data_IF_049446540422
#
_entry.id   IF_049446540422
#
_cell.length_a   1.000
_cell.length_b   1.000
_cell.length_c   1.000
_cell.angle_alpha   90.00
_cell.angle_beta   90.00
_cell.angle_gamma   90.00
#
_symmetry.space_group_name_H-M   'P 1'
#
loop_
_entity.id
_entity.type
_entity.pdbx_description
1 polymer ?
#
# COMPACT_ATOMS: atom_id res chain seq x y z
N UNK A 1 16.60 3.66 -1.52
CA UNK A 1 16.91 3.51 -3.17
C UNK A 1 18.31 2.54 -3.89
N UNK A 2 19.47 2.77 -3.07
CA UNK A 2 20.18 1.43 -3.69
C UNK A 2 19.52 -0.13 -3.55
N UNK A 3 19.25 -0.46 -2.65
CA UNK A 3 18.24 -1.79 -2.64
C UNK A 3 17.73 -1.99 -3.71
N UNK A 4 16.65 -0.99 -3.57
CA UNK A 4 15.35 -0.97 -4.80
C UNK A 4 15.91 -1.05 -6.76
N UNK A 5 17.16 0.06 -6.59
CA UNK A 5 17.64 0.05 -8.13
C UNK A 5 18.88 -1.30 -8.43
N UNK A 6 18.66 -1.79 -6.72
CA UNK A 6 19.98 -2.99 -7.32
C UNK A 6 19.25 -3.68 -7.97
N UNK A 7 17.79 -4.03 -7.03
CA UNK A 7 16.66 -5.14 -7.31
C UNK A 7 15.88 -5.04 -8.43
N UNK A 8 15.89 -3.64 -9.32
CA UNK A 8 15.28 -3.59 -10.50
C UNK A 8 16.16 -3.70 -11.53
N UNK A 9 17.62 -4.10 -11.57
CA UNK A 9 18.99 -4.23 -12.38
C UNK A 9 18.83 -2.68 -12.61
N UNK A 10 18.62 -1.04 -12.37
CA UNK A 10 18.73 0.18 -12.55
C UNK A 10 19.91 1.02 -12.30
N UNK A 11 20.46 1.25 -13.00
CA UNK A 11 21.70 2.36 -12.69
C UNK A 11 20.94 3.24 -11.59
N UNK A 12 21.42 4.03 -11.80
CA UNK A 12 21.46 5.32 -10.20
C UNK A 12 20.18 6.27 -11.13
N UNK A 13 20.86 6.88 -12.46
CA UNK A 13 20.45 7.57 -13.52
C UNK A 13 18.61 7.07 -14.14
N UNK A 14 18.50 5.39 -13.99
CA UNK A 14 17.27 4.85 -14.43
C UNK A 14 16.03 5.29 -13.53
N UNK A 15 16.06 5.09 -12.62
CA UNK A 15 15.12 5.80 -11.01
C UNK A 15 14.76 7.15 -11.62
N UNK A 16 15.10 8.05 -12.38
CA UNK A 16 14.87 9.62 -12.53
C UNK A 16 14.37 9.28 -13.99
N UNK A 17 14.63 8.29 -14.99
CA UNK A 17 13.49 8.39 -15.82
C UNK A 17 12.04 7.59 -16.07
N UNK A 18 11.41 7.45 -14.72
CA UNK A 18 10.26 7.13 -14.21
C UNK A 18 9.33 7.97 -13.31
N UNK A 19 10.58 8.10 -12.11
CA UNK A 19 9.63 8.77 -10.66
C UNK A 19 10.80 10.70 -10.59
N UNK A 20 9.62 11.50 -10.57
CA UNK A 20 10.08 12.59 -10.40
C UNK A 20 10.99 12.94 -9.18
N UNK A 21 10.62 11.91 -7.89
CA UNK A 21 11.95 11.63 -6.70
C UNK A 21 11.16 10.58 -5.87
N UNK A 22 11.37 10.50 -4.63
CA UNK A 22 11.70 9.33 -3.92
C UNK A 22 9.99 9.13 -3.30
N UNK A 23 9.38 10.42 -3.10
CA UNK A 23 8.07 10.76 -2.62
C UNK A 23 7.31 10.42 -4.21
N UNK A 24 7.65 11.02 -4.80
CA UNK A 24 6.60 10.12 -6.27
C UNK A 24 6.67 9.01 -6.39
N UNK A 25 7.64 8.46 -6.07
CA UNK A 25 7.58 6.82 -6.09
C UNK A 25 6.63 6.23 -4.57
N UNK A 26 7.05 6.60 -3.72
CA UNK A 26 6.17 6.57 -2.39
C UNK A 26 4.60 6.57 -2.70
N UNK A 27 4.55 7.60 -3.13
CA UNK A 27 2.31 7.85 -3.93
C UNK A 27 2.20 6.98 -4.54
N UNK A 28 2.81 7.02 -5.60
CA UNK A 28 2.37 6.02 -6.81
C UNK A 28 2.21 5.03 -6.60
N UNK A 29 2.79 4.02 -5.79
CA UNK A 29 2.94 2.76 -5.26
C UNK A 29 2.14 3.00 -4.04
N UNK A 30 1.56 3.71 -3.63
CA UNK A 30 0.67 3.96 -2.25
C UNK A 30 -0.76 3.53 -2.83
N UNK A 31 -0.77 4.74 -4.42
CA UNK A 31 -1.86 4.42 -4.86
C UNK A 31 -2.63 3.36 -5.51
N UNK A 32 -1.32 2.64 -6.12
CA UNK A 32 -1.54 1.54 -6.91
C UNK A 32 -2.06 0.57 -5.38
N UNK A 33 -1.16 0.20 -4.34
CA UNK A 33 -1.77 -0.23 -3.77
C UNK A 33 -3.37 -0.40 -2.94
N UNK A 34 -3.43 0.76 -2.72
CA UNK A 34 -4.78 1.39 -2.56
C UNK A 34 -5.87 0.81 -3.42
N UNK A 35 -5.53 1.32 -4.41
CA UNK A 35 -6.44 0.70 -5.93
C UNK A 35 -6.93 -0.83 -6.24
N UNK A 36 -6.15 -1.71 -5.64
CA UNK A 36 -5.92 -2.94 -5.66
C UNK A 36 -6.86 -3.56 -4.47
N UNK A 37 -6.75 -2.76 -3.33
CA UNK A 37 -7.53 -2.86 -1.95
C UNK A 37 -8.37 -2.16 -2.10
N UNK A 38 -9.23 -1.29 -3.24
CA UNK A 38 -10.98 -1.05 -3.38
C UNK A 38 -10.86 -1.60 -4.14
N UNK A 39 -10.53 -2.38 -4.94
CA UNK A 39 -11.03 -3.39 -6.15
C UNK A 39 -11.61 -4.33 -5.29
N UNK A 40 -10.62 -5.39 -4.52
CA UNK A 40 -11.11 -6.38 -3.50
C UNK A 40 -12.40 -5.84 -2.56
N UNK A 41 -12.42 -5.08 -2.12
CA UNK A 41 -13.35 -4.36 -1.03
C UNK A 41 -14.75 -4.20 -2.29
N UNK A 42 -14.97 -3.47 -2.94
CA UNK A 42 -15.72 -3.23 -4.08
C UNK A 42 -16.38 -4.42 -4.45
N UNK A 43 -16.06 -5.75 -4.54
CA UNK A 43 -16.26 -7.07 -4.57
C UNK A 43 -16.83 -7.46 -3.39
N UNK A 44 -16.82 -7.67 -2.49
CA UNK A 44 -17.33 -7.91 -0.81
C UNK A 44 -18.76 -6.78 -0.92
N UNK A 45 -18.35 -5.39 -0.78
CA UNK A 45 -19.35 -4.73 -0.69
C UNK A 45 -20.63 -4.93 -1.67
N UNK A 46 -20.38 -5.46 -2.61
CA UNK A 46 -21.59 -5.94 -3.99
C UNK A 46 -22.67 -6.97 -3.14
N UNK A 47 -22.01 -7.92 -2.27
CA UNK A 47 -23.10 -9.07 -1.65
C UNK A 47 -23.53 -8.43 -0.44
N UNK A 48 -24.97 -9.02 0.32
CA UNK A 48 -25.51 -9.13 1.14
C UNK A 48 -24.71 -9.50 2.50
N UNK A 49 -24.82 -9.46 3.39
CA UNK A 49 -24.00 -8.84 4.82
C UNK A 49 -22.59 -8.95 4.56
N UNK A 50 -22.00 -7.66 3.36
CA UNK A 50 -20.82 -7.78 2.98
C UNK A 50 -19.94 -6.80 4.35
N UNK A 51 -20.61 -6.46 5.06
CA UNK A 51 -19.64 -5.81 6.38
C UNK A 51 -19.13 -6.87 7.45
N UNK A 52 -19.59 -8.14 7.75
CA UNK A 52 -19.23 -8.99 8.06
C UNK A 52 -18.04 -10.22 7.33
N UNK A 53 -18.43 -10.29 6.13
CA UNK A 53 -17.72 -10.55 5.24
C UNK A 53 -16.48 -9.84 4.93
N UNK A 54 -16.00 -8.76 5.09
CA UNK A 54 -15.16 -7.91 4.86
C UNK A 54 -14.26 -8.17 6.29
N UNK A 55 -14.87 -8.11 7.01
CA UNK A 55 -14.41 -8.06 8.39
C UNK A 55 -13.58 -9.78 8.45
N UNK A 56 -14.02 -10.51 8.34
CA UNK A 56 -13.49 -11.93 8.34
C UNK A 56 -12.42 -12.25 6.80
N UNK A 57 -12.75 -11.50 5.75
CA UNK A 57 -11.36 -11.47 4.87
C UNK A 57 -10.64 -10.53 5.48
N UNK A 58 -10.52 -9.46 5.72
CA UNK A 58 -9.84 -7.92 6.41
C UNK A 58 -8.92 -9.00 7.46
N UNK A 59 -9.62 -9.44 8.20
CA UNK A 59 -8.57 -10.15 9.44
C UNK A 59 -8.60 -11.50 9.30
N UNK A 60 -8.68 -12.22 8.53
CA UNK A 60 -8.05 -13.60 7.68
C UNK A 60 -6.37 -13.87 7.99
N UNK A 61 -5.95 -14.92 8.57
CA UNK A 61 -4.40 -14.90 8.36
C UNK A 61 -3.99 -14.73 6.80
N UNK A 62 -4.80 -14.91 5.66
CA UNK A 62 -4.10 -14.43 4.30
C UNK A 62 -3.68 -13.06 4.15
N UNK A 63 -5.04 -12.36 4.80
CA UNK A 63 -4.66 -10.94 4.41
C UNK A 63 -3.69 -10.78 5.32
N UNK A 64 -3.64 -10.99 6.89
CA UNK A 64 -2.77 -11.26 7.80
C UNK A 64 -1.19 -11.57 7.26
N UNK A 65 -0.35 -12.52 6.75
CA UNK A 65 0.02 -13.75 5.83
C UNK A 65 0.87 -13.09 4.68
N UNK A 66 -0.42 -12.19 3.95
CA UNK A 66 0.11 -11.65 2.47
C UNK A 66 1.39 -10.62 2.67
N UNK A 67 2.21 -11.36 2.24
CA UNK A 67 4.03 -10.72 1.89
C UNK A 67 3.13 -9.74 0.44
N UNK A 68 2.68 -9.83 -0.27
CA UNK A 68 2.44 -9.00 -1.44
C UNK A 68 0.68 -8.48 -1.77
N UNK A 69 0.46 -7.60 -2.07
CA UNK A 69 -0.94 -7.33 -2.60
C UNK A 69 -2.05 -6.97 -1.05
N UNK A 70 -1.56 -7.35 0.50
CA UNK A 70 -2.36 -6.71 1.29
C UNK A 70 -3.16 -5.38 1.40
N UNK A 71 -3.63 -5.25 1.98
CA UNK A 71 -3.76 -3.52 2.52
C UNK A 71 -2.91 -2.84 3.40
N UNK A 72 -2.10 -2.01 2.75
CA UNK A 72 -0.80 -1.18 3.34
C UNK A 72 -1.03 -0.29 4.55
N UNK A 73 -2.63 0.53 4.54
CA UNK A 73 -2.68 1.29 6.11
C UNK A 73 -2.49 0.37 7.33
N UNK A 74 -1.83 -0.64 7.57
CA UNK A 74 -1.67 -1.00 8.62
C UNK A 74 -1.10 -0.93 9.26
N UNK A 75 0.16 -1.22 8.31
CA UNK A 75 1.88 -0.91 8.41
C UNK A 75 2.34 0.41 8.49
N UNK A 76 1.09 1.01 7.35
CA UNK A 76 1.98 2.65 6.79
C UNK A 76 1.34 3.54 8.41
N UNK A 77 -0.04 3.38 8.30
CA UNK A 77 -0.39 4.39 9.17
C UNK A 77 0.61 4.06 10.60
N UNK A 78 0.91 3.14 11.46
CA UNK A 78 2.21 2.64 11.93
C UNK A 78 3.46 4.22 12.05
N UNK A 79 3.70 3.51 10.51
CA UNK A 79 5.19 4.24 10.59
C UNK A 79 4.80 5.87 10.09
N UNK A 80 3.54 6.54 9.89
CA UNK A 80 3.13 7.41 9.80
C UNK A 80 3.00 8.47 11.28
N UNK A 81 2.79 7.84 12.25
CA UNK A 81 2.49 7.39 13.36
C UNK A 81 4.03 8.17 14.49
N UNK A 82 4.77 7.46 13.92
CA UNK A 82 6.49 7.35 13.99
C UNK A 82 7.08 8.65 13.68
N UNK A 83 6.46 9.73 12.78
CA UNK A 83 6.79 10.56 11.59
C UNK A 83 6.29 11.92 13.00
N UNK A 84 7.70 12.66 13.32
CA UNK A 84 7.03 13.54 14.24
C UNK A 84 6.25 15.12 13.80
N UNK A 85 5.51 14.70 12.59
CA UNK A 85 5.03 15.49 11.88
C UNK A 85 3.18 15.31 11.86
N UNK A 86 2.32 15.91 12.43
CA UNK A 86 1.11 15.59 12.63
C UNK A 86 0.53 15.61 10.84
N UNK A 87 -0.70 15.01 10.98
CA UNK A 87 -1.31 15.13 9.53
C UNK A 87 -1.99 16.31 9.70
N UNK A 88 -1.90 17.01 8.48
CA UNK A 88 -2.38 17.96 8.30
C UNK A 88 -4.64 17.99 8.01
N UNK A 89 -5.03 16.98 8.66
CA UNK A 89 -6.19 16.53 8.14
C UNK A 89 -6.63 15.99 9.50
N UNK A 90 -5.83 15.60 10.55
CA UNK A 90 -6.24 14.86 12.24
C UNK A 90 -5.18 16.20 12.94
#
# INVERSE_FOLDING_TARGET
MQPLMKALGLTHGGFYAHFKSKDDLVEQALSHALDNVKGITSEVFARQDSLSEFIDLYLSTTSRDAQDGGCPLPTMCLELGQRDQPSETT
#
